data_IF_493922091098
#
_entry.id   IF_493922091098
#
_cell.length_a   1.000
_cell.length_b   1.000
_cell.length_c   1.000
_cell.angle_alpha   90.00
_cell.angle_beta   90.00
_cell.angle_gamma   90.00
#
_symmetry.space_group_name_H-M   'P 1'
#
loop_
_entity.id
_entity.type
_entity.pdbx_description
1 polymer ?
#
# COMPACT_ATOMS: atom_id res chain seq x y z
N UNK A 1 6.96 14.10 2.05
CA UNK A 1 6.25 12.40 2.28
C UNK A 1 5.26 12.38 1.36
N UNK A 2 5.21 11.58 0.33
CA UNK A 2 3.84 10.70 0.10
C UNK A 2 3.27 9.50 0.16
N UNK A 3 2.20 9.02 0.57
CA UNK A 3 1.82 8.23 1.20
C UNK A 3 0.81 7.50 -0.07
N UNK A 4 0.71 6.38 -0.52
CA UNK A 4 -0.30 6.26 -0.92
C UNK A 4 -0.33 4.59 -1.00
N UNK A 5 -1.22 3.98 -1.22
CA UNK A 5 -1.52 2.45 -1.16
C UNK A 5 -1.02 1.67 -2.58
N UNK A 6 -0.95 2.36 -3.38
CA UNK A 6 -0.79 1.92 -5.22
C UNK A 6 0.23 3.02 -5.59
N UNK A 7 1.44 2.71 -6.15
CA UNK A 7 2.19 3.94 -7.01
C UNK A 7 2.95 3.08 -7.91
N UNK A 8 3.48 3.47 -9.22
CA UNK A 8 3.97 3.12 -10.27
C UNK A 8 4.92 1.42 -9.88
N UNK A 9 5.17 0.62 -10.91
CA UNK A 9 4.42 0.43 -11.94
C UNK A 9 2.87 0.17 -11.98
N UNK A 10 2.16 -0.41 -10.76
CA UNK A 10 0.71 -0.67 -11.10
C UNK A 10 -0.24 0.38 -12.06
N UNK A 11 -0.72 -0.12 -12.93
CA UNK A 11 -1.63 0.36 -14.11
C UNK A 11 -3.06 0.67 -13.27
N UNK A 12 -3.12 2.29 -12.75
CA UNK A 12 -4.52 2.50 -13.15
C UNK A 12 -4.51 4.19 -12.97
N UNK A 13 -5.79 4.44 -12.93
CA UNK A 13 -5.92 6.10 -13.04
C UNK A 13 -5.39 7.23 -11.45
N UNK A 14 -5.67 5.99 -10.64
CA UNK A 14 -5.24 7.00 -9.13
C UNK A 14 -3.45 7.09 -9.07
N UNK A 15 -2.98 5.79 -9.52
CA UNK A 15 -1.72 6.15 -9.89
C UNK A 15 -0.98 6.70 -10.74
N UNK A 16 -1.35 6.97 -11.79
CA UNK A 16 -1.01 8.06 -12.78
C UNK A 16 -0.99 9.60 -12.48
N UNK A 17 -2.22 9.55 -11.29
CA UNK A 17 -2.27 10.91 -10.81
C UNK A 17 -0.83 11.52 -10.39
N UNK A 18 -0.76 10.46 -9.62
CA UNK A 18 0.31 10.59 -7.94
C UNK A 18 1.83 10.48 -8.59
N UNK A 19 1.63 9.76 -9.95
CA UNK A 19 3.17 9.53 -11.10
C UNK A 19 3.50 11.24 -11.05
N UNK A 20 2.44 11.43 -11.65
CA UNK A 20 2.59 12.39 -12.52
C UNK A 20 3.08 13.86 -11.74
N UNK A 21 2.36 13.76 -10.61
CA UNK A 21 2.88 14.07 -8.93
C UNK A 21 4.27 14.85 -8.54
N UNK A 22 3.97 13.22 -7.89
CA UNK A 22 5.82 13.40 -8.08
C UNK A 22 6.85 13.74 -8.58
N UNK A 23 6.50 13.49 -10.06
CA UNK A 23 7.03 13.96 -11.72
C UNK A 23 7.34 15.53 -11.74
N UNK A 24 6.32 16.22 -11.52
CA UNK A 24 6.11 17.70 -11.70
C UNK A 24 6.61 18.17 -10.56
N UNK A 25 6.59 18.06 -9.20
CA UNK A 25 6.39 18.52 -7.90
C UNK A 25 8.07 19.37 -7.70
N UNK A 26 9.22 17.96 -7.99
CA UNK A 26 10.34 18.55 -8.47
C UNK A 26 11.26 19.25 -8.98
N UNK A 27 9.95 19.97 -9.99
CA UNK A 27 10.52 21.30 -10.96
C UNK A 27 10.01 22.36 -9.99
N UNK A 28 9.48 22.21 -8.51
CA UNK A 28 9.43 23.20 -7.62
C UNK A 28 10.68 22.93 -6.84
N UNK A 29 11.43 22.38 -6.69
CA UNK A 29 12.42 21.94 -5.76
C UNK A 29 12.16 21.09 -4.49
N UNK A 30 10.92 20.69 -4.31
CA UNK A 30 10.97 19.50 -3.60
C UNK A 30 11.43 18.20 -3.90
N UNK A 31 11.97 17.48 -2.82
CA UNK A 31 12.45 15.64 -2.86
C UNK A 31 11.55 14.95 -2.40
N UNK A 32 10.32 14.90 -3.42
CA UNK A 32 9.40 13.56 -2.95
C UNK A 32 9.69 12.26 -2.02
N UNK A 33 9.36 11.98 -1.13
CA UNK A 33 9.70 10.50 -1.24
C UNK A 33 8.38 10.02 -1.00
N UNK A 34 8.23 8.20 -1.71
CA UNK A 34 6.78 8.02 -1.97
C UNK A 34 7.00 6.77 -0.52
N UNK A 35 6.28 6.34 0.05
CA UNK A 35 5.65 5.35 0.68
C UNK A 35 4.37 4.66 0.09
N UNK A 36 4.98 3.22 -0.29
CA UNK A 36 3.35 2.62 -1.12
C UNK A 36 3.43 1.34 -0.52
N UNK A 37 2.81 -0.02 -1.08
CA UNK A 37 2.36 -1.01 -0.80
C UNK A 37 3.24 -1.70 -1.84
N UNK A 38 3.68 -2.71 -1.12
CA UNK A 38 4.71 -3.96 -2.08
C UNK A 38 3.85 -4.58 -2.86
N UNK A 39 3.65 -4.71 -4.33
CA UNK A 39 2.34 -6.04 -4.51
C UNK A 39 2.97 -7.26 -4.48
N UNK A 40 1.90 -7.85 -4.01
CA UNK A 40 1.94 -9.39 -4.13
C UNK A 40 1.35 -10.17 -5.31
N UNK A 41 2.13 -11.43 -5.35
CA UNK A 41 1.90 -12.21 -6.13
C UNK A 41 0.25 -12.62 -6.64
N UNK A 42 -0.66 -12.71 -5.26
CA UNK A 42 -2.29 -13.22 -5.41
C UNK A 42 -2.78 -11.99 -5.39
N UNK A 43 -2.88 -10.50 -6.07
CA UNK A 43 -3.44 -9.43 -6.24
C UNK A 43 -3.21 -9.63 -7.70
N UNK A 44 -4.48 -9.40 -8.44
CA UNK A 44 -4.91 -9.82 -10.32
C UNK A 44 -4.57 -7.70 -10.55
N UNK A 45 -3.98 -7.03 -9.80
CA UNK A 45 -3.33 -5.61 -10.48
C UNK A 45 -2.51 -5.66 -11.86
N UNK A 46 -3.06 -5.07 -12.58
CA UNK A 46 -2.28 -5.24 -13.58
C UNK A 46 -1.13 -3.67 -13.85
N UNK A 47 0.00 -4.24 -14.05
CA UNK A 47 1.30 -3.73 -14.05
C UNK A 47 1.66 -2.79 -15.59
N UNK A 48 2.57 -1.94 -15.95
CA UNK A 48 3.25 -1.35 -16.87
C UNK A 48 4.04 -0.59 -16.30
N UNK A 49 5.70 -1.49 -16.76
CA UNK A 49 6.56 -1.24 -16.65
C UNK A 49 6.95 0.39 -16.87
N UNK A 50 6.14 0.74 -17.90
CA UNK A 50 6.62 2.04 -19.00
C UNK A 50 6.15 3.21 -18.10
N UNK A 51 5.28 3.16 -16.72
CA UNK A 51 5.26 3.75 -16.11
C UNK A 51 6.13 4.82 -15.36
N UNK A 52 7.38 3.60 -15.17
CA UNK A 52 8.81 3.84 -14.32
C UNK A 52 9.03 5.41 -15.31
N UNK A 53 9.44 5.26 -16.74
CA UNK A 53 9.93 6.00 -17.53
C UNK A 53 9.40 7.33 -17.43
N UNK A 54 8.80 7.29 -16.92
CA UNK A 54 8.29 8.86 -16.45
C UNK A 54 8.53 9.23 -15.17
N UNK A 55 9.64 9.13 -14.10
CA UNK A 55 9.74 8.95 -12.79
C UNK A 55 11.75 9.55 -12.69
N UNK A 56 11.94 10.34 -11.85
CA UNK A 56 13.02 10.51 -11.53
C UNK A 56 13.89 8.87 -11.25
N UNK A 57 15.03 8.90 -11.14
CA UNK A 57 16.04 7.72 -11.14
C UNK A 57 16.01 7.91 -9.41
N UNK A 58 16.58 9.69 -9.47
CA UNK A 58 16.90 9.74 -7.81
C UNK A 58 15.33 9.70 -6.70
N UNK A 59 14.01 8.80 -7.32
CA UNK A 59 13.14 9.22 -6.49
C UNK A 59 13.08 7.81 -5.30
N UNK A 60 13.10 8.17 -4.07
CA UNK A 60 13.19 7.31 -3.03
C UNK A 60 11.59 6.80 -3.07
N UNK A 61 11.61 5.60 -3.17
CA UNK A 61 10.23 4.15 -2.91
C UNK A 61 10.20 3.84 -2.00
N UNK A 62 9.93 3.73 -1.14
CA UNK A 62 9.40 2.71 0.43
C UNK A 62 8.33 1.46 -0.02
N UNK A 63 8.81 0.23 -0.09
CA UNK A 63 7.44 -0.69 -0.76
C UNK A 63 7.53 -1.32 0.29
N UNK A 64 6.01 -1.28 0.98
CA UNK A 64 6.21 -1.74 2.39
C UNK A 64 5.06 -3.36 2.05
N UNK A 65 5.88 -4.71 2.64
CA UNK A 65 4.57 -5.60 2.67
C UNK A 65 3.61 -5.66 3.54
N UNK A 66 2.25 -5.76 3.28
CA UNK A 66 1.10 -5.53 3.98
C UNK A 66 0.68 -6.93 4.43
N UNK A 67 0.64 -7.64 5.43
CA UNK A 67 0.03 -8.83 5.44
C UNK A 67 -1.48 -9.17 4.67
N UNK A 68 -1.81 -9.82 4.24
CA UNK A 68 -2.78 -10.03 3.75
C UNK A 68 -4.28 -11.31 4.50
N UNK A 69 -5.05 -11.17 4.46
CA UNK A 69 -6.03 -12.84 5.21
C UNK A 69 -5.62 -13.99 4.52
N UNK A 70 -5.49 -14.09 3.46
CA UNK A 70 -4.60 -15.35 2.37
C UNK A 70 -2.92 -15.36 3.30
N UNK A 71 -2.73 -14.99 3.39
CA UNK A 71 -1.29 -14.96 4.09
C UNK A 71 -1.23 -15.59 5.92
N UNK A 72 -1.73 -14.63 6.70
CA UNK A 72 -2.43 -15.00 7.80
C UNK A 72 -2.67 -16.27 7.85
N UNK A 73 -4.07 -17.01 6.72
CA UNK A 73 -4.87 -18.55 6.53
C UNK A 73 -3.81 -19.38 6.32
N UNK A 74 -2.89 -18.83 5.29
CA UNK A 74 -1.90 -19.82 4.89
C UNK A 74 -1.15 -20.08 6.51
N UNK A 75 -0.31 -19.03 7.31
CA UNK A 75 0.14 -19.47 8.20
C UNK A 75 0.21 -19.92 9.21
N UNK A 76 -1.33 -20.01 9.31
CA UNK A 76 -2.31 -21.09 10.19
C UNK A 76 -2.16 -22.14 9.90
N UNK A 77 -1.74 -22.83 9.03
CA UNK A 77 -2.27 -24.18 8.38
C UNK A 77 -2.90 -24.28 7.19
N UNK A 78 -4.05 -23.36 7.07
CA UNK A 78 -4.91 -23.50 5.81
C UNK A 78 -4.77 -23.58 4.68
N UNK A 79 -4.75 -24.77 3.53
CA UNK A 79 -4.87 -24.89 2.01
C UNK A 79 -5.75 -24.04 1.87
N UNK A 80 -5.32 -22.36 1.37
CA UNK A 80 -6.53 -21.95 0.60
C UNK A 80 -5.92 -22.36 -0.97
N UNK A 81 -6.67 -21.90 -1.79
CA UNK A 81 -5.94 -22.28 -3.46
C UNK A 81 -6.21 -20.49 -3.81
N UNK A 82 -5.93 -20.14 -4.63
CA UNK A 82 -6.57 -18.68 -5.33
C UNK A 82 -7.54 -18.68 -5.54
N UNK A 83 -8.14 -18.18 -5.48
CA UNK A 83 -10.02 -17.84 -5.86
C UNK A 83 -10.72 -18.48 -5.51
N UNK A 84 -11.21 -19.36 -4.33
CA UNK A 84 -11.61 -20.36 -3.69
C UNK A 84 -11.48 -20.30 -2.16
N UNK A 85 -12.15 -19.33 -1.65
CA UNK A 85 -12.08 -19.68 0.58
C UNK A 85 -12.86 -20.98 0.47
N UNK A 86 -12.71 -22.13 -0.19
CA UNK A 86 -12.92 -23.76 0.42
C UNK A 86 -12.66 -23.76 1.98
N UNK A 87 -13.79 -23.11 2.60
CA UNK A 87 -13.54 -22.90 4.55
C UNK A 87 -13.86 -24.23 5.64
N UNK A 88 -12.94 -24.85 5.69
CA UNK A 88 -13.31 -25.51 6.77
C UNK A 88 -14.12 -24.62 7.90
N UNK A 89 -15.48 -25.40 8.39
CA UNK A 89 -15.91 -25.04 9.55
C UNK A 89 -15.30 -24.84 10.80
N UNK A 90 -14.36 -24.53 11.21
CA UNK A 90 -13.27 -23.73 11.65
C UNK A 90 -13.90 -22.52 12.92
N UNK A 91 -14.41 -22.56 13.57
CA UNK A 91 -14.31 -21.17 14.89
C UNK A 91 -13.58 -20.31 14.30
N UNK A 92 -12.56 -20.38 15.12
CA UNK A 92 -11.12 -19.63 14.30
C UNK A 92 -11.21 -19.00 13.18
N UNK A 93 -11.49 -19.27 12.24
CA UNK A 93 -11.76 -18.62 10.84
C UNK A 93 -12.74 -17.71 10.64
N UNK A 94 -13.40 -17.79 11.51
CA UNK A 94 -14.93 -17.16 11.55
C UNK A 94 -14.53 -15.82 12.36
N UNK A 95 -13.55 -16.00 13.75
CA UNK A 95 -13.09 -15.38 14.16
C UNK A 95 -12.39 -13.97 13.41
N UNK A 96 -11.53 -14.52 12.51
CA UNK A 96 -10.15 -13.87 11.75
C UNK A 96 -10.83 -13.20 10.78
N UNK A 97 -12.07 -13.84 10.03
CA UNK A 97 -12.65 -13.14 9.34
C UNK A 97 -13.56 -11.87 10.21
N UNK A 98 -14.21 -12.20 11.46
CA UNK A 98 -14.53 -11.11 12.10
C UNK A 98 -13.77 -9.61 12.23
N UNK A 99 -12.31 -9.87 12.73
CA UNK A 99 -11.49 -8.93 12.69
C UNK A 99 -10.55 -8.08 11.32
N UNK A 100 -10.60 -9.29 10.45
CA UNK A 100 -10.22 -8.59 8.88
C UNK A 100 -11.17 -8.10 7.61
N UNK A 101 -12.40 -8.56 8.10
CA UNK A 101 -13.46 -8.36 7.50
C UNK A 101 -14.28 -7.25 7.39
N UNK A 102 -13.50 -5.95 8.07
CA UNK A 102 -14.39 -4.27 8.10
C UNK A 102 -13.49 -3.63 7.09
N UNK A 103 -12.27 -4.00 6.98
CA UNK A 103 -11.49 -3.97 5.95
C UNK A 103 -10.09 -3.88 5.93
N UNK A 104 -9.64 -4.56 4.40
CA UNK A 104 -8.76 -5.51 3.97
C UNK A 104 -7.79 -4.56 3.85
N UNK A 105 -8.09 -3.34 4.38
CA UNK A 105 -6.96 -2.49 4.16
C UNK A 105 -6.04 -2.15 5.85
N UNK A 106 -6.69 -2.43 6.50
CA UNK A 106 -6.24 -2.18 8.31
C UNK A 106 -4.82 -2.92 8.76
N UNK A 107 -4.68 -4.20 7.90
CA UNK A 107 -3.31 -4.43 7.93
C UNK A 107 -2.39 -3.15 7.53
N UNK A 108 -2.27 -2.61 6.47
CA UNK A 108 -1.88 -1.47 5.70
C UNK A 108 -1.38 0.03 7.14
N UNK A 109 -2.50 0.29 7.62
CA UNK A 109 -2.30 1.15 8.63
C UNK A 109 -0.82 1.12 9.92
N UNK A 110 -1.08 -0.30 10.03
CA UNK A 110 0.00 -0.91 11.51
C UNK A 110 1.53 -1.02 10.45
N UNK A 111 1.36 -1.41 9.32
CA UNK A 111 3.25 -1.62 8.71
C UNK A 111 3.35 -0.68 8.00
N UNK A 112 2.21 0.37 7.36
CA UNK A 112 2.38 1.53 6.98
C UNK A 112 2.74 2.83 8.06
N UNK A 113 2.69 2.90 8.94
CA UNK A 113 2.71 4.03 10.13
C UNK A 113 3.62 3.42 10.72
N UNK A 114 4.22 2.47 11.24
CA UNK A 114 5.35 1.61 11.74
C UNK A 114 6.71 2.07 10.72
N UNK A 115 6.43 1.72 9.35
CA UNK A 115 7.58 2.58 8.04
C UNK A 115 7.54 3.76 7.94
N UNK A 116 6.82 4.70 8.03
CA UNK A 116 6.57 6.35 8.07
C UNK A 116 7.29 6.75 9.35
N UNK A 117 7.19 6.07 10.70
CA UNK A 117 8.04 6.38 11.61
C UNK A 117 9.40 6.26 11.39
N UNK A 118 9.99 4.82 10.74
CA UNK A 118 11.19 4.94 11.00
C UNK A 118 11.89 6.10 9.27
N UNK A 119 10.94 5.79 8.70
CA UNK A 119 11.63 7.22 8.20
C UNK A 119 11.49 8.27 7.97
N UNK A 120 10.67 9.13 8.91
CA UNK A 120 10.81 10.23 9.86
C UNK A 120 11.81 10.31 10.94
N UNK A 121 12.44 9.21 10.97
CA UNK A 121 13.73 9.14 11.78
C UNK A 121 15.47 9.13 10.92
N UNK A 122 15.08 8.74 9.93
CA UNK A 122 16.32 8.93 9.05
C UNK A 122 16.29 10.23 7.91
N UNK A 123 14.77 10.70 7.22
CA UNK A 123 14.60 11.73 6.41
C UNK A 123 13.94 13.12 7.10
N UNK A 124 14.68 14.24 6.69
CA UNK A 124 13.99 15.64 6.92
C UNK A 124 12.87 15.39 6.35
N UNK A 125 12.02 15.44 7.04
CA UNK A 125 10.47 15.32 6.33
C UNK A 125 9.40 16.62 6.63
N UNK A 126 9.16 17.84 5.65
CA UNK A 126 8.91 19.10 5.86
C UNK A 126 6.97 18.56 5.88
N UNK A 127 6.79 18.02 4.92
CA UNK A 127 5.52 18.08 4.73
C UNK A 127 4.97 16.29 4.35
N UNK A 128 3.43 16.21 4.55
CA UNK A 128 2.94 14.81 4.58
C UNK A 128 1.70 15.62 3.33
N UNK A 129 2.16 14.40 2.12
CA UNK A 129 0.33 14.39 0.94
C UNK A 129 0.27 12.60 1.50
N UNK A 130 -1.00 12.48 1.42
CA UNK A 130 -1.67 11.42 1.61
C UNK A 130 -2.77 10.83 0.14
N UNK A 131 -2.76 9.76 -0.14
CA UNK A 131 -3.39 9.65 -0.73
C UNK A 131 -4.38 8.19 -1.08
N UNK A 132 -5.40 8.23 -0.49
CA UNK A 132 -5.96 6.61 0.11
C UNK A 132 -7.23 6.51 -1.52
N UNK A 133 -7.59 5.66 -1.52
CA UNK A 133 -8.75 4.94 -2.41
C UNK A 133 -9.77 5.27 -1.62
N UNK A 134 -10.82 5.90 -2.49
CA UNK A 134 -12.05 6.27 -1.72
C UNK A 134 -12.70 5.72 -0.44
N UNK A 135 -12.09 5.03 -0.19
CA UNK A 135 -13.30 4.37 0.91
C UNK A 135 -12.28 4.92 2.73
N UNK A 136 -11.22 4.79 2.40
CA UNK A 136 -10.42 5.45 3.05
C UNK A 136 -9.70 6.90 3.82
N UNK A 137 -10.43 7.90 3.16
CA UNK A 137 -10.27 9.20 3.28
C UNK A 137 -10.68 10.07 4.36
N UNK A 138 -11.29 9.18 5.19
CA UNK A 138 -12.33 9.76 6.42
C UNK A 138 -11.36 9.56 7.65
N UNK A 139 -10.32 8.91 7.29
CA UNK A 139 -9.46 8.77 9.04
C UNK A 139 -7.72 8.92 8.81
N UNK A 140 -7.24 9.63 7.99
CA UNK A 140 -5.77 10.53 7.67
C UNK A 140 -5.96 11.40 8.48
N UNK A 141 -7.07 12.61 8.44
CA UNK A 141 -6.91 13.63 8.47
C UNK A 141 -6.54 14.47 9.99
N UNK A 142 -6.26 12.69 10.98
CA UNK A 142 -5.50 13.03 12.63
C UNK A 142 -4.76 12.79 12.79
N UNK A 143 -3.32 13.25 11.66
CA UNK A 143 -2.07 13.61 11.83
C UNK A 143 -1.78 14.60 12.11
#
# INVERSE_FOLDING_TARGET
>A
MIITQKFSPFNGVGVLRVTKFVKYIQDFGWRPIVLTCKRKENHLDAVDEKLLDGIPEDLSIYRVNVPSLYDVYRLVGGRAKQGSFSLSKNSLASLIRSLFVPDQYVAWYFTGVRKAKEIFQVENIDAIYSTSPRETSSLDSRF
#
